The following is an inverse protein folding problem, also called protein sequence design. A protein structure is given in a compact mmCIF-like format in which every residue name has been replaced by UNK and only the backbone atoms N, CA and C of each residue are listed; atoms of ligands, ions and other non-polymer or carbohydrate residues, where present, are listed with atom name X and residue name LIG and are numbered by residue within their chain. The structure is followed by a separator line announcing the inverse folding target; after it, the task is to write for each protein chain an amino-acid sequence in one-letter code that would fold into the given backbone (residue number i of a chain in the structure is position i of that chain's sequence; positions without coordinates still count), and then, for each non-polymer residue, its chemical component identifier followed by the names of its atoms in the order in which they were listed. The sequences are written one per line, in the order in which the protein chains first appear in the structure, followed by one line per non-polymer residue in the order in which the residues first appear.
data_IF_035116899964
#
_entry.id   IF_035116899964
#
_cell.length_a   1.000
_cell.length_b   1.000
_cell.length_c   1.000
_cell.angle_alpha   90.00
_cell.angle_beta   90.00
_cell.angle_gamma   90.00
#
_symmetry.space_group_name_H-M   'P 1'
#
loop_
_entity.id
_entity.type
_entity.pdbx_description
1 polymer ?
#
# COMPACT_ATOMS: atom_id res chain seq x y z
N UNK A 1 -20.07 4.69 -3.60
CA UNK A 1 -18.56 5.18 -2.98
C UNK A 1 -18.96 5.59 -1.48
N UNK A 2 -17.98 5.44 -0.75
CA UNK A 2 -18.15 5.85 1.09
C UNK A 2 -17.77 6.85 1.39
N UNK A 3 -17.04 7.62 0.44
CA UNK A 3 -15.87 8.65 0.85
C UNK A 3 -17.16 10.36 1.11
N UNK A 4 -18.14 10.36 0.83
CA UNK A 4 -19.20 11.32 1.34
C UNK A 4 -20.05 11.26 2.39
N UNK A 5 -20.54 10.09 2.96
CA UNK A 5 -21.40 9.51 3.89
C UNK A 5 -20.59 9.31 5.26
N UNK A 6 -19.18 8.85 5.07
CA UNK A 6 -18.26 8.94 5.51
C UNK A 6 -18.10 10.50 6.33
N UNK A 7 -16.93 10.97 5.31
CA UNK A 7 -16.92 12.53 5.70
C UNK A 7 -17.95 13.29 6.69
N UNK A 8 -19.48 12.96 6.14
CA UNK A 8 -20.34 13.35 6.58
C UNK A 8 -20.58 13.35 8.07
N UNK A 9 -20.30 12.04 8.48
CA UNK A 9 -20.32 11.36 9.71
C UNK A 9 -19.63 11.82 10.66
N UNK A 10 -18.25 11.70 10.04
CA UNK A 10 -16.90 12.25 10.83
C UNK A 10 -17.43 13.73 11.31
N UNK A 11 -17.52 14.31 10.61
CA UNK A 11 -17.70 15.89 10.54
C UNK A 11 -19.02 16.20 11.50
N UNK A 12 -19.95 15.76 11.34
CA UNK A 12 -21.46 15.71 12.28
C UNK A 12 -21.26 14.74 13.76
N UNK A 13 -20.78 14.24 14.19
CA UNK A 13 -20.74 13.50 14.93
C UNK A 13 -20.81 13.90 16.36
N UNK A 14 -21.42 14.31 17.57
CA UNK A 14 -21.37 14.88 18.70
C UNK A 14 -19.60 14.30 19.37
N UNK A 15 -18.95 13.40 18.65
CA UNK A 15 -17.55 13.12 19.51
C UNK A 15 -16.80 12.27 18.22
N UNK A 16 -16.63 12.95 17.22
CA UNK A 16 -15.71 12.53 15.62
C UNK A 16 -14.54 11.66 16.70
N UNK A 17 -14.44 10.48 15.30
CA UNK A 17 -13.01 9.49 16.29
C UNK A 17 -12.02 10.32 15.49
N UNK A 18 -11.03 10.24 16.22
CA UNK A 18 -9.65 11.20 16.69
C UNK A 18 -8.69 10.31 15.24
N UNK A 19 -9.15 9.12 15.29
CA UNK A 19 -8.18 8.33 14.03
C UNK A 19 -8.78 7.54 13.30
N UNK A 20 -8.34 6.86 12.30
CA UNK A 20 -8.45 5.93 11.34
C UNK A 20 -8.26 4.86 11.15
N UNK A 21 -8.10 3.35 11.53
CA UNK A 21 -7.32 2.12 10.68
C UNK A 21 -8.56 1.43 9.94
N UNK A 22 -7.63 1.65 9.02
CA UNK A 22 -7.94 0.81 7.63
C UNK A 22 -7.54 0.08 6.81
N UNK A 23 -7.71 -0.93 6.50
CA UNK A 23 -6.80 -1.72 5.50
C UNK A 23 -6.37 -0.97 3.95
N UNK A 24 -5.18 -1.75 4.25
CA UNK A 24 -3.98 -1.20 3.23
C UNK A 24 -4.71 -0.61 1.98
N UNK A 25 -5.94 -1.60 1.26
CA UNK A 25 -6.43 -1.21 -0.15
C UNK A 25 -7.82 -0.02 0.26
N UNK A 26 -7.64 0.49 1.60
CA UNK A 26 -8.39 1.50 1.85
C UNK A 26 -7.37 2.71 2.01
N UNK A 27 -6.76 3.27 1.03
CA UNK A 27 -5.62 4.20 1.09
C UNK A 27 -5.90 5.37 1.25
N UNK A 28 -7.53 5.62 0.15
CA UNK A 28 -8.21 6.82 0.19
C UNK A 28 -8.96 7.15 1.25
N UNK A 29 -9.10 6.71 2.50
CA UNK A 29 -9.14 7.01 3.91
C UNK A 29 -8.41 7.84 4.41
N UNK A 30 -7.03 8.04 4.11
CA UNK A 30 -6.05 9.41 4.15
C UNK A 30 -6.89 10.58 4.09
N UNK A 31 -7.63 11.01 2.79
CA UNK A 31 -8.21 12.03 2.46
C UNK A 31 -9.23 11.91 3.39
N UNK A 32 -10.10 12.10 3.99
CA UNK A 32 -11.14 11.95 5.56
C UNK A 32 -10.76 13.19 6.67
N UNK A 33 -9.36 13.42 6.60
CA UNK A 33 -9.21 14.62 6.71
C UNK A 33 -8.94 14.49 8.56
N UNK A 34 -8.70 13.57 8.82
CA UNK A 34 -8.02 13.05 10.54
C UNK A 34 -6.87 11.74 10.34
N UNK A 35 -6.46 11.83 11.41
CA UNK A 35 -4.92 10.79 11.51
C UNK A 35 -5.32 9.41 11.18
N UNK A 36 -4.98 8.97 10.04
CA UNK A 36 -5.18 7.51 9.70
C UNK A 36 -3.85 6.37 9.72
N UNK A 37 -3.86 5.75 10.56
CA UNK A 37 -3.38 4.25 10.53
C UNK A 37 -3.56 3.32 9.51
N UNK A 38 -2.44 2.88 8.68
CA UNK A 38 -2.88 1.92 7.54
C UNK A 38 -2.62 0.29 8.72
N UNK A 39 -3.51 -0.23 8.26
CA UNK A 39 -3.58 -1.76 8.89
C UNK A 39 -3.02 -3.21 8.24
N UNK A 40 -2.11 -3.64 8.05
CA UNK A 40 -1.45 -4.57 6.90
C UNK A 40 -1.86 -5.33 7.33
N UNK A 41 -2.46 -6.60 7.00
CA UNK A 41 -2.66 -7.88 7.10
C UNK A 41 -1.76 -8.81 6.86
N UNK A 42 -0.63 -8.24 5.99
CA UNK A 42 0.55 -8.85 5.53
C UNK A 42 1.70 -8.67 6.31
N UNK A 43 3.19 -10.23 5.85
CA UNK A 43 4.33 -9.66 6.54
C UNK A 43 4.55 -8.30 6.31
N UNK A 44 5.58 -8.00 6.98
CA UNK A 44 6.62 -6.17 7.02
C UNK A 44 7.03 -6.25 5.71
N UNK A 45 7.60 -7.38 5.43
CA UNK A 45 8.56 -6.92 4.29
C UNK A 45 7.25 -6.95 3.10
N UNK A 46 6.23 -7.07 3.11
CA UNK A 46 4.87 -7.69 1.86
C UNK A 46 4.92 -5.93 2.05
N UNK A 47 4.27 -5.00 3.61
CA UNK A 47 4.73 -3.45 3.31
C UNK A 47 5.51 -3.01 2.35
N UNK A 48 6.64 -3.16 2.67
CA UNK A 48 7.76 -2.64 1.98
C UNK A 48 7.78 -2.78 0.31
N UNK A 49 7.74 -4.00 -0.08
CA UNK A 49 7.61 -4.59 -1.01
C UNK A 49 6.31 -3.79 -1.61
N UNK A 50 4.91 -3.63 -1.67
CA UNK A 50 3.94 -3.07 -1.99
C UNK A 50 4.13 -1.45 -2.26
N UNK A 51 4.53 -1.18 -1.19
CA UNK A 51 5.21 0.20 -1.27
C UNK A 51 6.03 0.92 -1.93
N UNK A 52 6.91 0.34 -2.69
CA UNK A 52 7.99 0.44 -3.63
C UNK A 52 7.56 0.15 -5.32
N UNK A 53 6.78 -0.80 -5.35
CA UNK A 53 6.03 -1.35 -6.14
C UNK A 53 4.88 -0.15 -7.05
N UNK A 54 4.14 0.48 -5.60
CA UNK A 54 3.35 1.44 -6.24
C UNK A 54 3.82 2.67 -6.06
N UNK A 55 4.54 2.89 -5.85
CA UNK A 55 5.44 4.32 -5.73
C UNK A 55 6.38 4.84 -6.53
N UNK A 56 7.27 3.63 -7.15
CA UNK A 56 8.55 3.74 -7.93
C UNK A 56 7.61 2.83 -8.97
N UNK A 57 6.74 2.50 -9.65
CA UNK A 57 6.29 1.89 -10.87
C UNK A 57 7.41 1.04 -11.35
N UNK A 58 7.99 0.41 -10.92
CA UNK A 58 8.62 -0.80 -11.91
C UNK A 58 8.13 -1.34 -12.39
N UNK A 59 9.24 -1.58 -14.06
CA UNK A 59 8.56 -2.41 -15.32
C UNK A 59 9.43 -2.96 -15.53
N UNK A 60 9.65 -4.17 -15.60
CA UNK A 60 10.00 -5.73 -16.68
C UNK A 60 10.62 -4.71 -17.98
N UNK A 61 11.84 -5.27 -18.54
CA UNK A 61 12.18 -4.27 -19.30
C UNK A 61 12.18 -5.85 -20.93
N UNK A 62 11.52 -6.64 -20.71
CA UNK A 62 11.12 -7.52 -21.77
C UNK A 62 9.24 -8.08 -21.48
N UNK A 63 8.63 -7.67 -22.14
CA UNK A 63 7.39 -8.15 -21.74
C UNK A 63 6.53 -9.64 -21.87
N UNK A 64 7.77 -10.82 -22.85
CA UNK A 64 7.25 -12.09 -23.01
C UNK A 64 8.51 -12.53 -21.95
N UNK A 65 9.50 -11.85 -20.79
CA UNK A 65 9.83 -12.55 -20.04
C UNK A 65 9.42 -12.30 -18.34
N UNK A 66 8.79 -13.81 -17.91
CA UNK A 66 8.39 -13.94 -16.88
C UNK A 66 8.93 -14.12 -15.53
N UNK A 67 10.41 -14.69 -15.67
CA UNK A 67 11.23 -15.08 -15.10
C UNK A 67 12.13 -13.79 -14.97
N UNK A 68 12.05 -12.52 -15.27
CA UNK A 68 13.07 -11.40 -15.45
C UNK A 68 12.57 -11.18 -13.88
N UNK A 69 13.64 -11.00 -13.36
CA UNK A 69 14.46 -10.30 -12.03
C UNK A 69 13.95 -9.13 -11.83
N UNK A 70 12.47 -9.03 -10.55
CA UNK A 70 12.90 -7.65 -10.01
C UNK A 70 13.52 -7.68 -8.75
N UNK A 71 14.34 -6.10 -8.51
CA UNK A 71 15.05 -6.12 -7.30
C UNK A 71 14.73 -5.10 -6.64
N UNK A 72 14.50 -5.06 -5.31
CA UNK A 72 13.82 -4.07 -4.50
C UNK A 72 15.00 -3.63 -3.96
N UNK A 73 15.95 -2.77 -4.76
CA UNK A 73 17.55 -2.23 -3.76
C UNK A 73 16.75 -1.42 -2.57
N UNK A 74 15.55 -0.48 -2.78
CA UNK A 74 15.24 -0.06 -1.11
C UNK A 74 15.08 -0.85 -0.04
N UNK A 75 14.84 -1.93 -0.25
CA UNK A 75 14.34 -2.63 1.09
C UNK A 75 15.82 -3.60 1.39
N UNK A 76 15.68 -3.54 2.60
CA UNK A 76 16.33 -4.41 3.25
C UNK A 76 16.83 -6.03 2.75
N UNK A 77 18.01 -6.12 2.95
CA UNK A 77 18.11 -7.28 2.55
C UNK A 77 18.35 -8.03 1.02
N UNK A 78 17.87 -6.48 0.26
CA UNK A 78 17.47 -6.21 -1.65
C UNK A 78 16.65 -7.49 -2.41
N UNK A 79 15.54 -7.67 -1.74
CA UNK A 79 14.96 -8.91 -2.09
C UNK A 79 14.93 -8.81 -3.93
N UNK A 80 14.65 -10.23 -4.04
CA UNK A 80 14.77 -10.19 -5.63
C UNK A 80 13.77 -11.61 -5.98
N UNK A 81 12.85 -11.02 -6.81
CA UNK A 81 11.68 -12.19 -7.66
C UNK A 81 11.53 -11.99 -8.75
N UNK A 82 11.21 -12.50 -9.05
CA UNK A 82 10.71 -13.38 -10.93
C UNK A 82 9.72 -12.57 -10.81
N UNK A 83 9.44 -12.23 -12.27
CA UNK A 83 8.20 -11.09 -12.66
C UNK A 83 7.40 -11.93 -11.68
N UNK A 84 6.98 -13.18 -12.52
CA UNK A 84 5.97 -13.90 -12.33
C UNK A 84 5.48 -14.13 -10.73
N UNK A 85 6.34 -13.71 -9.23
CA UNK A 85 5.85 -14.24 -8.51
C UNK A 85 5.43 -12.47 -7.90
N UNK A 86 5.55 -11.62 -8.63
CA UNK A 86 4.91 -9.83 -8.07
C UNK A 86 3.38 -9.85 -8.32
N UNK A 87 3.05 -9.29 -7.81
CA UNK A 87 1.93 -9.29 -7.13
C UNK A 87 0.78 -8.98 -8.40
N UNK A 88 -0.59 -10.02 -8.71
CA UNK A 88 -1.42 -9.99 -9.78
C UNK A 88 -2.17 -8.38 -10.24
N UNK A 89 -2.81 -7.85 -8.46
CA UNK A 89 -3.11 -6.74 -9.00
C UNK A 89 -2.01 -5.54 -9.60
N UNK A 90 -0.77 -5.46 -9.20
CA UNK A 90 0.70 -4.43 -9.45
C UNK A 90 0.50 -4.81 -11.43
N UNK A 91 1.05 -6.26 -11.71
CA UNK A 91 0.35 -7.02 -13.04
C UNK A 91 -0.18 -6.42 -13.84
N UNK A 92 -1.79 -6.07 -13.38
CA UNK A 92 -2.15 -5.51 -14.25
C UNK A 92 -2.64 -4.49 -14.09
N UNK A 93 -1.86 -3.77 -13.59
CA UNK A 93 -2.29 -2.45 -14.15
C UNK A 93 -2.23 -1.43 -15.36
N UNK A 94 -3.44 -0.79 -15.64
CA UNK A 94 -3.35 0.07 -16.48
C UNK A 94 -3.20 1.28 -16.45
N UNK A 95 -2.37 2.13 -17.21
CA UNK A 95 -2.06 3.57 -17.31
C UNK A 95 -3.24 4.54 -17.85
N UNK A 96 -3.31 4.98 -17.32
CA UNK A 96 -4.75 5.92 -17.53
C UNK A 96 -6.23 5.73 -17.52
N UNK A 97 -6.34 4.47 -16.97
CA UNK A 97 -7.49 3.74 -16.81
C UNK A 97 -8.09 4.71 -15.30
N UNK A 98 -9.01 4.89 -15.17
CA UNK A 98 -9.54 5.81 -13.79
C UNK A 98 -9.69 5.10 -12.39
N UNK A 99 -9.88 3.72 -13.00
CA UNK A 99 -10.16 2.77 -11.88
C UNK A 99 -8.37 2.40 -10.95
N UNK A 100 -7.81 2.10 -12.08
CA UNK A 100 -6.46 1.78 -11.76
C UNK A 100 -5.39 2.73 -10.92
N UNK A 101 -6.04 4.40 -11.82
CA UNK A 101 -5.72 4.98 -11.26
C UNK A 101 -6.01 5.79 -9.59
N UNK A 102 -6.96 5.39 -9.27
CA UNK A 102 -7.53 5.49 -8.07
C UNK A 102 -6.71 4.41 -7.25
N UNK A 103 -6.41 2.87 -7.55
CA UNK A 103 -5.83 1.91 -6.99
C UNK A 103 -4.60 2.50 -6.54
N UNK A 104 -3.73 2.99 -7.45
CA UNK A 104 -2.29 2.97 -6.89
C UNK A 104 -1.99 4.67 -6.12
N UNK A 105 -3.05 5.73 -6.53
CA UNK A 105 -3.25 6.68 -5.64
C UNK A 105 -3.61 6.13 -4.23
N UNK A 106 -4.43 4.92 -4.14
CA UNK A 106 -4.82 4.90 -2.73
C UNK A 106 -3.76 4.10 -1.91
N UNK A 107 -2.81 3.20 -3.19
CA UNK A 107 -1.73 2.86 -2.23
C UNK A 107 -0.33 3.81 -1.98
N UNK A 108 -0.73 4.74 -2.61
CA UNK A 108 0.36 6.07 -2.53
C UNK A 108 -0.12 6.61 -1.08
N UNK A 109 -1.38 6.61 -1.06
CA UNK A 109 -2.15 7.27 0.13
C UNK A 109 -1.38 6.73 1.38
N UNK A 110 -0.84 5.53 1.64
CA UNK A 110 -0.82 4.43 2.32
C UNK A 110 0.58 5.09 3.31
N UNK A 111 1.12 5.54 2.03
CA UNK A 111 2.82 6.60 2.43
C UNK A 111 2.72 7.90 3.27
N UNK A 112 1.58 8.21 3.24
CA UNK A 112 1.43 9.38 3.72
C UNK A 112 0.49 9.25 4.91
N UNK A 113 -0.06 8.01 5.18
CA UNK A 113 -0.59 7.58 6.72
C UNK A 113 0.64 7.83 7.90
N UNK A 114 -0.18 8.48 8.83
CA UNK A 114 0.53 8.56 10.77
C UNK A 114 0.95 7.39 10.89
N UNK A 115 0.94 6.38 10.35
CA UNK A 115 1.54 5.14 10.77
C UNK A 115 1.23 3.81 10.38
N UNK A 116 1.66 2.72 10.19
CA UNK A 116 1.42 1.31 9.81
C UNK A 116 1.21 0.26 11.65
N UNK A 117 0.44 -0.37 11.30
CA UNK A 117 -0.16 -1.14 12.32
C UNK A 117 0.39 -2.70 11.00
N UNK A 118 1.52 -3.33 11.40
CA UNK A 118 1.42 -4.89 10.81
C UNK A 118 1.36 -6.11 11.71
N UNK A 119 0.62 -6.77 11.10
CA UNK A 119 -0.09 -8.39 12.03
C UNK A 119 1.06 -9.08 11.99
N UNK A 120 2.08 -8.39 12.72
CA UNK A 120 3.63 -9.49 12.81
C UNK A 120 4.54 -9.21 14.02
N UNK A 121 5.78 -9.65 14.38
CA UNK A 121 6.49 -9.41 15.82
C UNK A 121 7.56 -8.96 15.44
N UNK A 122 8.60 -8.65 16.12
CA UNK A 122 10.03 -8.15 15.99
C UNK A 122 11.13 -9.51 15.42
N UNK A 123 10.52 -10.09 16.40
CA UNK A 123 11.60 -11.63 16.63
C UNK A 123 11.83 -12.26 15.00
N UNK A 124 10.71 -11.93 14.39
CA UNK A 124 10.49 -12.34 13.10
C UNK A 124 10.78 -11.17 11.90
N UNK A 125 10.65 -10.25 12.20
CA UNK A 125 10.64 -9.03 10.83
C UNK A 125 11.52 -7.94 11.40
N UNK A 126 12.26 -8.12 12.59
CA UNK A 126 12.76 -6.51 13.14
C UNK A 126 13.58 -6.09 12.00
N UNK A 127 13.99 -6.38 10.90
CA UNK A 127 14.81 -5.51 9.98
C UNK A 127 14.15 -4.47 9.12
N UNK A 128 12.68 -5.05 9.23
CA UNK A 128 11.35 -4.55 7.81
C UNK A 128 10.46 -3.03 9.23
N UNK A 129 10.79 -3.72 10.38
CA UNK A 129 10.23 -2.73 11.29
C UNK A 129 10.22 -1.38 11.80
N UNK A 130 11.94 -1.86 11.67
CA UNK A 130 12.89 -0.54 12.35
C UNK A 130 12.99 0.35 11.77
#
# INVERSE_FOLDING_TARGET
DLHAPLLSWITSHPSPPVAIVSDFFLGWTQNLGIPRFEFSPSAAIGCCIFNTLWTEMPTRKNDDDDDEILEFSNVPNCPKYPWSQISSIYRSYVHGDPAWEFIRDSFRDNVASWGVVVNSFSAMESVYLE
#
